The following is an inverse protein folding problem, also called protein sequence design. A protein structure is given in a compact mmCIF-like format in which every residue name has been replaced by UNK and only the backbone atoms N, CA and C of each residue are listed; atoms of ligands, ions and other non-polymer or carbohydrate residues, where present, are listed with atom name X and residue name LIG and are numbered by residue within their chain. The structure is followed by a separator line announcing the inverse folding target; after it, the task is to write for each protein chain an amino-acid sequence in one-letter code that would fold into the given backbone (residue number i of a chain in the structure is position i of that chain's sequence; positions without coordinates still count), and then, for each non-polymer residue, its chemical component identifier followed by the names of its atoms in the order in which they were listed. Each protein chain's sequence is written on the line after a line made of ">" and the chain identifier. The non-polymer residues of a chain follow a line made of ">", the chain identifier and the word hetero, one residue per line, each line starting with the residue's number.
data_IF_453587586079
#
_entry.id   IF_453587586079
#
_cell.length_a   1.000
_cell.length_b   1.000
_cell.length_c   1.000
_cell.angle_alpha   90.00
_cell.angle_beta   90.00
_cell.angle_gamma   90.00
#
_symmetry.space_group_name_H-M   'P 1'
#
loop_
_entity.id
_entity.type
_entity.pdbx_description
1 polymer ?
#
# COMPACT_ATOMS: atom_id res chain seq x y z
N UNK A 1 48.41 -18.39 -61.87
CA UNK A 1 49.15 -19.38 -62.37
C UNK A 1 49.51 -20.55 -60.75
N UNK A 2 49.29 -21.69 -61.08
CA UNK A 2 49.65 -23.12 -60.14
C UNK A 2 49.08 -23.17 -59.23
N UNK A 3 48.08 -24.12 -59.13
CA UNK A 3 47.80 -24.96 -58.11
C UNK A 3 49.01 -25.61 -58.17
N UNK A 4 48.46 -26.87 -57.07
CA UNK A 4 48.18 -27.98 -57.47
C UNK A 4 47.63 -28.97 -56.34
N UNK A 5 46.26 -29.46 -57.09
CA UNK A 5 45.71 -30.50 -56.66
C UNK A 5 46.21 -31.94 -56.20
N UNK A 6 45.36 -32.86 -55.36
CA UNK A 6 44.78 -33.86 -55.08
C UNK A 6 44.25 -34.47 -53.77
N UNK A 7 42.85 -34.93 -54.14
CA UNK A 7 41.92 -35.57 -53.24
C UNK A 7 42.07 -36.66 -52.65
N UNK A 8 41.88 -37.49 -51.55
CA UNK A 8 41.68 -38.54 -50.83
C UNK A 8 40.80 -39.04 -49.30
N UNK A 9 39.42 -38.56 -49.89
CA UNK A 9 38.56 -40.25 -49.01
C UNK A 9 38.94 -40.02 -47.52
N UNK A 10 37.40 -39.84 -46.65
CA UNK A 10 37.13 -39.84 -45.82
C UNK A 10 37.26 -41.14 -45.02
N UNK A 11 37.38 -41.60 -43.40
CA UNK A 11 35.74 -41.35 -43.15
C UNK A 11 35.79 -40.76 -41.65
N UNK A 12 34.09 -40.31 -41.35
CA UNK A 12 33.76 -39.93 -40.55
C UNK A 12 34.33 -41.08 -39.15
N UNK A 13 35.15 -40.44 -38.11
CA UNK A 13 34.35 -40.84 -36.19
C UNK A 13 35.33 -39.58 -35.65
N UNK A 14 34.45 -39.94 -34.10
CA UNK A 14 34.73 -39.28 -33.43
C UNK A 14 34.99 -37.84 -32.73
N UNK A 15 34.20 -36.82 -32.74
CA UNK A 15 34.17 -36.25 -31.67
C UNK A 15 34.58 -36.18 -30.72
N UNK A 16 35.59 -35.55 -29.60
CA UNK A 16 35.82 -35.69 -27.67
C UNK A 16 34.74 -35.21 -27.41
N UNK A 17 34.19 -36.18 -27.15
CA UNK A 17 33.12 -35.46 -25.69
C UNK A 17 33.24 -35.23 -24.16
N UNK A 18 33.95 -33.65 -24.06
CA UNK A 18 34.23 -33.68 -22.87
C UNK A 18 33.55 -32.04 -22.79
N UNK A 19 32.17 -32.05 -22.48
CA UNK A 19 31.01 -31.37 -21.89
C UNK A 19 31.27 -31.69 -20.29
N UNK A 20 32.17 -31.26 -19.70
CA UNK A 20 32.18 -31.21 -18.17
C UNK A 20 30.81 -30.30 -17.77
N UNK A 21 29.83 -30.83 -17.62
CA UNK A 21 28.01 -30.48 -17.31
C UNK A 21 28.24 -30.92 -15.38
N UNK A 22 27.87 -29.48 -14.95
CA UNK A 22 27.96 -29.39 -13.86
C UNK A 22 26.88 -30.22 -13.79
N UNK A 23 27.24 -31.46 -12.24
CA UNK A 23 26.22 -32.06 -12.04
C UNK A 23 24.67 -31.24 -11.66
N UNK A 24 23.94 -31.93 -12.96
CA UNK A 24 22.17 -31.17 -12.22
C UNK A 24 21.81 -31.87 -11.11
N UNK A 25 21.75 -31.37 -10.03
CA UNK A 25 21.45 -31.29 -9.10
C UNK A 25 20.17 -31.58 -8.74
N UNK A 26 19.55 -33.17 -8.67
CA UNK A 26 18.33 -33.79 -8.75
C UNK A 26 17.34 -32.72 -8.11
N UNK A 27 16.15 -32.10 -9.39
CA UNK A 27 15.03 -31.72 -8.88
C UNK A 27 14.18 -32.79 -7.62
N UNK A 28 14.38 -32.34 -6.31
CA UNK A 28 13.42 -32.54 -5.50
C UNK A 28 11.97 -32.36 -6.40
N UNK A 29 11.05 -33.24 -6.38
CA UNK A 29 10.07 -33.60 -6.98
C UNK A 29 8.84 -32.98 -5.76
N UNK A 30 9.48 -32.12 -4.78
CA UNK A 30 8.28 -31.17 -3.97
C UNK A 30 6.94 -30.75 -4.42
N UNK A 31 5.50 -30.94 -3.69
CA UNK A 31 4.37 -30.26 -4.36
C UNK A 31 4.86 -28.73 -4.41
N UNK A 32 5.88 -28.41 -3.13
CA UNK A 32 6.08 -26.68 -3.84
C UNK A 32 6.73 -26.07 -5.11
N UNK A 33 7.94 -27.11 -5.64
CA UNK A 33 8.26 -27.08 -6.95
C UNK A 33 7.14 -27.35 -8.17
N UNK A 34 6.46 -28.37 -7.89
CA UNK A 34 5.48 -28.12 -8.91
C UNK A 34 4.59 -26.91 -8.92
N UNK A 35 4.14 -26.54 -7.63
CA UNK A 35 2.88 -25.43 -7.51
C UNK A 35 3.39 -23.86 -7.94
N UNK A 36 4.60 -23.63 -7.43
CA UNK A 36 5.46 -22.32 -7.33
C UNK A 36 6.01 -21.85 -8.13
N UNK A 37 6.90 -23.43 -8.69
CA UNK A 37 8.03 -23.34 -9.61
C UNK A 37 9.13 -22.45 -9.56
N UNK A 38 9.73 -22.81 -8.16
CA UNK A 38 10.79 -22.23 -7.46
C UNK A 38 12.00 -22.07 -8.69
N UNK A 39 12.28 -23.65 -8.98
CA UNK A 39 13.10 -22.86 -10.22
C UNK A 39 13.31 -22.43 -10.73
N UNK A 40 12.22 -22.47 -12.25
CA UNK A 40 11.66 -21.90 -13.06
C UNK A 40 11.95 -19.47 -12.48
N UNK A 41 11.31 -19.57 -11.18
CA UNK A 41 11.53 -17.99 -10.81
C UNK A 41 13.28 -17.92 -10.26
N UNK A 42 13.96 -18.91 -10.29
CA UNK A 42 15.92 -19.01 -9.93
C UNK A 42 15.22 -18.62 -7.86
N UNK A 43 14.73 -18.92 -7.69
CA UNK A 43 14.42 -19.39 -6.26
C UNK A 43 14.69 -20.82 -5.31
N UNK A 44 14.35 -20.59 -3.94
CA UNK A 44 14.39 -21.62 -3.67
C UNK A 44 13.62 -21.48 -1.86
N UNK A 45 12.81 -22.63 -1.43
CA UNK A 45 11.72 -22.57 -0.33
C UNK A 45 13.01 -21.85 0.90
N UNK A 46 13.94 -21.70 1.31
CA UNK A 46 14.68 -21.24 2.12
C UNK A 46 14.76 -19.61 1.87
N UNK A 47 14.94 -19.44 0.60
CA UNK A 47 15.03 -18.02 -0.07
C UNK A 47 13.56 -17.23 0.56
N UNK A 48 12.55 -17.85 -0.26
CA UNK A 48 11.09 -17.42 -0.16
C UNK A 48 10.34 -17.46 1.37
N UNK A 49 11.07 -18.26 1.96
CA UNK A 49 10.41 -18.03 3.73
C UNK A 49 11.42 -16.98 4.57
N UNK A 50 13.04 -16.61 3.92
CA UNK A 50 13.29 -15.48 4.36
C UNK A 50 12.71 -14.25 3.89
N UNK A 51 12.15 -14.59 2.04
CA UNK A 51 11.29 -13.13 2.13
C UNK A 51 10.21 -13.32 2.36
N UNK A 52 9.47 -14.10 3.10
CA UNK A 52 8.12 -13.92 3.55
C UNK A 52 8.06 -13.22 4.76
N UNK A 53 9.21 -13.67 5.73
CA UNK A 53 9.61 -13.04 7.17
C UNK A 53 10.05 -11.95 7.02
N UNK A 54 11.03 -11.50 5.80
CA UNK A 54 11.84 -9.66 5.73
C UNK A 54 10.44 -9.31 4.90
N UNK A 55 9.34 -9.20 4.24
CA UNK A 55 8.12 -8.65 4.11
C UNK A 55 6.76 -8.49 5.19
N UNK A 56 7.17 -9.57 5.70
CA UNK A 56 6.29 -9.72 7.26
C UNK A 56 6.96 -8.28 7.98
N UNK A 57 8.57 -8.35 8.24
CA UNK A 57 9.00 -7.39 9.06
C UNK A 57 9.12 -5.65 8.70
N UNK A 58 9.01 -6.07 7.58
CA UNK A 58 8.59 -4.11 7.06
C UNK A 58 6.91 -3.78 7.15
N UNK A 59 6.10 -4.75 7.32
CA UNK A 59 4.94 -4.34 6.79
C UNK A 59 4.23 -4.65 8.51
N UNK A 60 4.59 -5.16 9.36
CA UNK A 60 3.85 -5.35 10.64
C UNK A 60 3.73 -4.28 11.63
N UNK A 61 4.40 -3.51 10.84
CA UNK A 61 3.70 -2.41 11.68
C UNK A 61 2.04 -1.55 11.52
N UNK A 62 1.88 -1.92 10.55
CA UNK A 62 0.36 -2.08 10.49
C UNK A 62 -0.67 -1.91 11.58
N UNK A 63 -0.10 -3.63 12.02
CA UNK A 63 -0.92 -3.95 12.98
C UNK A 63 -1.04 -3.31 14.25
N UNK A 64 -0.25 -1.82 14.54
CA UNK A 64 -0.03 -1.32 15.57
C UNK A 64 -1.03 0.01 15.39
N UNK A 65 -0.10 0.88 13.69
CA UNK A 65 -1.14 1.84 12.91
C UNK A 65 -2.40 1.57 12.86
N UNK A 66 -2.91 0.75 12.11
CA UNK A 66 -4.29 0.71 11.75
C UNK A 66 -5.45 0.90 12.89
N UNK A 67 -5.20 -0.26 14.09
CA UNK A 67 -6.20 0.20 15.35
C UNK A 67 -6.12 1.36 15.71
N UNK A 68 -5.06 1.82 16.12
CA UNK A 68 -4.93 4.23 16.20
C UNK A 68 -5.78 4.60 15.27
N UNK A 69 -5.06 4.21 14.08
CA UNK A 69 -6.35 5.24 13.43
C UNK A 69 -7.79 4.82 13.52
N UNK A 70 -8.22 3.91 12.85
CA UNK A 70 -9.49 3.65 13.41
C UNK A 70 -10.28 3.85 14.69
N UNK A 71 -9.22 3.61 15.44
CA UNK A 71 -9.88 4.25 16.89
C UNK A 71 -10.29 5.32 17.28
N UNK A 72 -9.41 6.32 16.54
CA UNK A 72 -10.06 7.87 16.13
C UNK A 72 -11.43 8.51 15.72
N UNK A 73 -11.53 7.17 14.56
CA UNK A 73 -12.87 7.20 14.28
C UNK A 73 -14.11 6.22 15.50
N UNK A 74 -13.65 5.66 16.30
CA UNK A 74 -14.94 5.43 17.42
C UNK A 74 -14.74 3.73 17.50
N UNK A 75 -14.04 3.25 16.47
CA UNK A 75 -13.70 1.67 16.37
C UNK A 75 -12.99 1.01 17.54
N UNK A 76 -13.30 -0.07 18.09
CA UNK A 76 -12.58 -0.73 18.95
C UNK A 76 -11.30 -1.53 18.20
N UNK A 77 -10.08 -0.84 19.28
CA UNK A 77 -9.35 -1.02 18.60
C UNK A 77 -8.37 -2.46 18.87
N UNK A 78 -9.18 -3.48 19.82
CA UNK A 78 -8.85 -4.53 19.63
C UNK A 78 -9.06 -5.95 18.34
N UNK A 79 -10.90 -5.29 17.93
CA UNK A 79 -11.56 -5.67 16.86
C UNK A 79 -10.63 -5.69 16.09
N UNK A 80 -10.52 -4.03 15.73
CA UNK A 80 -9.72 -3.66 14.63
C UNK A 80 -8.35 -3.94 14.34
N UNK A 81 -7.49 -4.80 15.38
CA UNK A 81 -6.12 -5.33 14.94
C UNK A 81 -6.51 -6.79 14.76
N UNK A 82 -7.52 -7.53 15.13
CA UNK A 82 -7.55 -9.22 14.99
C UNK A 82 -8.31 -8.94 13.38
N UNK A 83 -8.95 -8.29 13.24
CA UNK A 83 -9.33 -8.09 11.39
C UNK A 83 -8.65 -7.80 10.82
N UNK A 84 -7.65 -7.27 10.87
CA UNK A 84 -6.50 -6.41 9.90
C UNK A 84 -5.48 -7.71 10.23
N UNK A 85 -5.06 -8.70 11.26
CA UNK A 85 -4.15 -9.61 11.01
C UNK A 85 -5.12 -11.02 9.96
N UNK A 86 -6.54 -10.74 10.23
CA UNK A 86 -7.54 -11.98 9.81
C UNK A 86 -7.19 -11.33 7.79
N UNK A 87 -7.34 -10.62 8.07
CA UNK A 87 -7.65 -10.12 6.34
C UNK A 87 -6.20 -10.20 5.49
N UNK A 88 -5.25 -9.30 6.30
CA UNK A 88 -3.88 -9.61 5.71
C UNK A 88 -3.47 -10.86 5.40
N UNK A 89 -4.02 -11.72 6.20
CA UNK A 89 -3.43 -13.31 6.15
C UNK A 89 -4.10 -13.93 5.09
N UNK A 90 -5.87 -13.75 5.13
CA UNK A 90 -6.44 -14.50 4.04
C UNK A 90 -6.10 -13.92 2.64
N UNK A 91 -5.46 -12.31 2.37
CA UNK A 91 -5.14 -11.63 1.00
C UNK A 91 -4.24 -12.16 0.85
N UNK A 92 -2.91 -11.91 1.74
CA UNK A 92 -1.08 -12.72 1.42
C UNK A 92 -1.45 -14.27 1.01
N UNK A 93 -2.24 -15.06 1.89
CA UNK A 93 -2.67 -16.46 1.32
C UNK A 93 -3.04 -16.39 -0.46
N UNK A 94 -4.16 -15.73 -0.50
CA UNK A 94 -4.88 -16.19 -1.58
C UNK A 94 -3.87 -15.33 -2.65
N UNK A 95 -3.17 -14.39 -2.83
CA UNK A 95 -2.17 -13.68 -3.27
C UNK A 95 -1.39 -14.91 -3.87
N UNK A 96 -0.83 -15.50 -2.93
CA UNK A 96 0.12 -16.29 -3.09
C UNK A 96 -0.50 -17.66 -3.91
N UNK A 97 -1.36 -18.33 -3.57
CA UNK A 97 -2.19 -19.65 -3.88
C UNK A 97 -2.53 -18.69 -5.39
N UNK A 98 -2.86 -17.75 -5.64
CA UNK A 98 -3.74 -17.52 -7.17
C UNK A 98 -3.33 -17.32 -7.80
N UNK A 99 -2.31 -15.87 -7.51
CA UNK A 99 -1.81 -15.00 -8.64
C UNK A 99 -0.18 -15.93 -8.80
N UNK A 100 0.35 -16.32 -7.41
CA UNK A 100 1.22 -16.20 -7.34
C UNK A 100 2.82 -15.59 -6.98
N UNK A 101 2.50 -14.60 -7.21
CA UNK A 101 3.29 -13.32 -6.98
C UNK A 101 3.96 -12.82 -5.28
N UNK A 102 5.15 -12.73 -5.29
CA UNK A 102 5.68 -12.06 -3.88
C UNK A 102 5.16 -10.65 -3.72
N UNK A 103 3.99 -10.53 -3.47
CA UNK A 103 2.94 -9.46 -3.05
C UNK A 103 2.33 -9.79 -1.69
N UNK A 104 2.57 -9.22 -0.94
CA UNK A 104 1.70 -9.28 0.36
C UNK A 104 0.91 -7.57 0.19
N UNK A 105 -0.59 -8.75 1.42
CA UNK A 105 -1.72 -7.99 1.21
C UNK A 105 -1.82 -7.34 2.25
N UNK A 106 -2.03 -6.00 2.84
CA UNK A 106 -3.09 -5.60 3.98
C UNK A 106 -3.78 -4.46 3.79
N UNK A 107 -4.36 -3.83 5.04
CA UNK A 107 -5.39 -2.73 4.76
C UNK A 107 -4.98 -1.33 4.05
N UNK A 108 -4.92 -0.55 3.68
CA UNK A 108 -4.14 0.58 3.30
C UNK A 108 -4.05 1.69 3.73
N UNK A 109 -3.00 1.81 4.14
CA UNK A 109 -2.15 2.86 5.00
C UNK A 109 -2.98 4.31 4.90
N UNK A 110 -3.45 4.80 3.39
CA UNK A 110 -3.86 5.89 2.84
C UNK A 110 -5.51 5.90 3.08
N UNK A 111 -5.89 5.03 3.07
CA UNK A 111 -7.21 4.78 3.22
C UNK A 111 -8.08 4.31 4.02
N UNK A 112 -7.11 4.09 5.05
CA UNK A 112 -7.10 3.97 6.71
C UNK A 112 -7.55 5.22 7.12
N UNK A 113 -6.62 6.30 6.93
CA UNK A 113 -6.25 7.68 6.83
C UNK A 113 -7.42 8.71 6.61
N UNK A 114 -7.71 8.43 4.94
CA UNK A 114 -9.06 9.13 4.60
C UNK A 114 -10.19 8.69 5.49
N UNK A 115 -10.71 7.29 5.64
CA UNK A 115 -11.50 6.76 6.45
C UNK A 115 -11.61 7.95 7.60
N UNK A 116 -11.23 6.92 8.09
CA UNK A 116 -11.08 7.70 10.01
C UNK A 116 -11.15 9.23 9.79
N UNK A 117 -9.81 10.59 9.18
CA UNK A 117 -10.19 11.74 9.66
C UNK A 117 -11.33 12.35 8.60
N UNK A 118 -11.28 12.08 7.15
CA UNK A 118 -11.94 12.99 6.31
C UNK A 118 -12.89 12.72 6.12
N UNK A 119 -13.22 11.18 6.03
CA UNK A 119 -15.10 10.96 5.64
C UNK A 119 -15.65 10.65 7.44
N UNK A 120 -15.03 10.10 8.44
CA UNK A 120 -15.52 10.11 9.81
C UNK A 120 -15.55 11.12 10.21
N UNK A 121 -14.45 11.49 10.80
CA UNK A 121 -14.48 12.70 11.91
C UNK A 121 -14.47 13.98 10.99
N UNK A 122 -14.38 14.08 9.64
CA UNK A 122 -14.50 15.59 8.59
C UNK A 122 -15.81 15.40 8.80
N UNK A 123 -16.62 14.59 8.12
CA UNK A 123 -18.12 14.65 8.28
C UNK A 123 -18.85 14.27 8.68
N UNK A 124 -18.74 13.98 10.23
CA UNK A 124 -18.97 13.69 11.20
C UNK A 124 -20.44 12.48 10.72
N UNK A 125 -19.97 11.89 10.39
CA UNK A 125 -21.22 10.57 10.28
C UNK A 125 -20.15 9.37 10.90
N UNK A 126 -21.37 8.19 11.35
CA UNK A 126 -20.63 7.17 12.13
C UNK A 126 -19.79 6.26 11.28
N UNK A 127 -19.28 5.57 11.85
CA UNK A 127 -17.66 4.76 11.26
C UNK A 127 -18.96 3.80 10.26
N UNK A 128 -19.91 2.81 10.98
CA UNK A 128 -20.75 2.04 10.30
C UNK A 128 -21.23 2.63 8.82
N UNK A 129 -21.57 3.70 8.79
CA UNK A 129 -22.00 4.42 7.18
C UNK A 129 -20.82 4.70 6.74
N UNK A 130 -19.42 4.99 7.22
CA UNK A 130 -18.21 5.07 6.44
C UNK A 130 -17.91 3.78 5.89
N UNK A 131 -17.82 2.70 6.73
CA UNK A 131 -17.16 1.50 6.17
C UNK A 131 -18.21 0.62 4.84
N UNK A 132 -19.63 1.40 5.29
CA UNK A 132 -20.25 0.78 3.98
C UNK A 132 -20.00 1.86 2.49
N UNK A 133 -19.69 2.82 2.12
CA UNK A 133 -18.97 3.31 1.55
C UNK A 133 -17.77 3.06 0.89
N UNK A 134 -16.78 2.42 1.92
CA UNK A 134 -15.61 1.98 1.49
C UNK A 134 -15.93 0.56 0.84
N UNK A 135 -16.99 -0.34 1.41
CA UNK A 135 -17.35 -1.50 0.81
C UNK A 135 -18.34 -1.19 -0.26
N UNK A 136 -19.03 -0.15 -0.68
CA UNK A 136 -19.72 0.11 -1.78
C UNK A 136 -18.00 0.44 -3.18
N UNK A 137 -17.36 1.53 -2.80
CA UNK A 137 -16.24 1.27 -3.17
C UNK A 137 -15.37 0.44 -4.13
N UNK A 138 -15.10 -0.51 -2.61
CA UNK A 138 -14.34 -1.69 -3.02
C UNK A 138 -15.69 -2.96 -4.13
N UNK A 139 -16.48 -2.49 -4.05
CA UNK A 139 -17.49 -3.55 -5.09
C UNK A 139 -17.16 -2.89 -6.75
N UNK A 140 -17.56 -1.53 -6.06
CA UNK A 140 -16.86 -0.62 -7.66
C UNK A 140 -15.53 -0.97 -8.20
N UNK A 141 -14.97 -1.45 -7.56
CA UNK A 141 -13.26 -1.31 -7.59
C UNK A 141 -13.20 -2.99 -8.15
N UNK A 142 -14.06 -3.50 -7.82
CA UNK A 142 -14.06 -5.18 -7.78
C UNK A 142 -14.86 -5.82 -9.32
N UNK A 143 -15.95 -4.79 -9.30
CA UNK A 143 -16.50 -4.80 -10.97
C UNK A 143 -15.77 -4.62 -11.71
N UNK A 144 -14.80 -3.17 -12.25
CA UNK A 144 -14.19 -2.50 -12.52
C UNK A 144 -12.64 -3.54 -13.07
N UNK A 145 -12.34 -4.26 -12.11
CA UNK A 145 -11.29 -5.42 -12.21
C UNK A 145 -11.68 -6.48 -13.07
N UNK A 146 -13.12 -6.45 -12.50
CA UNK A 146 -13.77 -8.26 -13.55
C UNK A 146 -14.20 -7.46 -15.06
N UNK A 147 -14.34 -6.53 -15.22
CA UNK A 147 -14.69 -5.80 -16.46
C UNK A 147 -13.14 -5.28 -17.52
N UNK A 148 -12.57 -5.48 -16.41
CA UNK A 148 -11.22 -5.28 -17.98
C UNK A 148 -10.91 -3.47 -17.75
N UNK A 149 -12.02 -2.59 -17.16
CA UNK A 149 -11.68 -1.63 -17.05
C UNK A 149 -10.60 -0.63 -16.12
N UNK A 150 -9.96 -1.62 -15.14
CA UNK A 150 -8.78 -1.22 -14.17
C UNK A 150 -7.41 -1.03 -15.38
N UNK A 151 -7.37 -2.12 -16.19
CA UNK A 151 -6.50 -2.00 -17.05
C UNK A 151 -6.76 -0.32 -18.02
N UNK A 152 -7.67 -0.78 -18.59
CA UNK A 152 -8.09 0.89 -19.69
C UNK A 152 -7.54 2.09 -18.45
N UNK A 153 -8.14 1.98 -17.75
CA UNK A 153 -8.03 3.42 -16.83
C UNK A 153 -6.36 3.84 -16.53
N UNK A 154 -5.88 2.46 -16.46
CA UNK A 154 -4.57 2.93 -15.51
C UNK A 154 -3.48 3.02 -17.35
N UNK A 155 -3.78 2.27 -18.25
CA UNK A 155 -2.83 2.99 -19.24
C UNK A 155 -3.38 4.31 -19.51
N UNK A 156 -4.81 4.60 -19.33
CA UNK A 156 -4.67 5.65 -19.83
C UNK A 156 -4.55 7.84 -18.78
N UNK A 157 -3.98 7.31 -17.37
CA UNK A 157 -3.86 8.76 -16.79
C UNK A 157 -2.51 9.05 -16.86
N UNK A 158 -2.91 10.47 -16.78
CA UNK A 158 -1.18 11.02 -16.69
C UNK A 158 -0.36 10.60 -15.74
N UNK A 159 0.85 10.37 -15.89
CA UNK A 159 2.15 10.10 -15.05
C UNK A 159 2.13 11.15 -13.89
N UNK A 160 2.01 12.22 -13.91
CA UNK A 160 1.74 13.14 -13.12
C UNK A 160 0.71 12.29 -12.10
N UNK A 161 -0.59 12.62 -12.18
CA UNK A 161 -1.42 12.36 -11.52
C UNK A 161 -1.22 11.54 -10.78
N UNK A 162 -0.64 10.19 -11.34
CA UNK A 162 -0.42 8.56 -10.81
C UNK A 162 0.89 8.64 -9.88
N UNK A 163 1.57 9.77 -9.80
CA UNK A 163 2.69 10.05 -8.62
C UNK A 163 2.37 10.94 -7.41
N UNK A 164 1.50 11.74 -8.14
CA UNK A 164 0.79 12.68 -7.67
C UNK A 164 0.32 12.61 -6.44
N UNK A 165 -1.12 11.50 -6.83
CA UNK A 165 -1.79 11.26 -5.43
C UNK A 165 -1.54 10.52 -4.59
N UNK A 166 -0.61 9.07 -5.14
CA UNK A 166 0.25 8.82 -3.58
C UNK A 166 0.85 9.53 -2.49
N UNK A 167 1.60 10.33 -3.41
CA UNK A 167 2.72 12.04 -3.07
C UNK A 167 1.82 12.23 -1.91
N UNK A 168 0.22 12.91 -2.49
CA UNK A 168 -0.20 13.54 -1.60
C UNK A 168 -0.85 12.90 0.13
N UNK A 169 -1.51 11.91 -0.71
CA UNK A 169 -2.00 11.12 0.33
C UNK A 169 -0.49 10.66 1.77
N UNK A 170 0.55 10.58 1.01
CA UNK A 170 1.90 10.28 1.78
C UNK A 170 2.07 11.49 2.62
N UNK A 171 1.42 12.65 2.32
CA UNK A 171 2.02 14.13 3.06
C UNK A 171 0.70 14.25 3.98
N UNK A 172 -0.51 13.73 3.98
CA UNK A 172 -1.60 13.52 4.59
C UNK A 172 -1.21 12.71 5.43
N UNK A 173 -1.00 11.92 5.42
CA UNK A 173 -0.30 10.55 6.58
C UNK A 173 0.59 10.96 7.27
N UNK A 174 2.12 11.36 6.49
CA UNK A 174 2.46 12.31 7.60
C UNK A 174 2.19 13.34 8.27
N UNK A 175 1.70 13.82 8.18
CA UNK A 175 0.45 15.33 9.04
C UNK A 175 -0.14 14.68 10.17
N UNK A 176 -0.56 14.16 9.50
CA UNK A 176 -1.34 13.19 11.16
C UNK A 176 -0.34 12.52 11.48
N UNK A 177 0.80 11.74 11.65
CA UNK A 177 1.67 11.11 12.26
C UNK A 177 2.80 12.62 13.13
N UNK A 178 3.00 13.42 12.73
CA UNK A 178 3.08 14.79 13.19
C UNK A 178 2.44 15.42 14.18
N UNK A 179 1.16 15.15 14.20
CA UNK A 179 -0.25 15.62 14.92
C UNK A 179 -0.12 14.30 16.15
N UNK A 180 -0.10 13.34 16.29
CA UNK A 180 -0.22 11.68 17.00
C UNK A 180 1.34 11.81 18.13
N UNK A 181 2.55 13.34 17.27
CA UNK A 181 3.62 13.15 18.09
C UNK A 181 3.65 14.24 19.13
N UNK A 182 2.59 15.37 18.92
CA UNK A 182 2.19 16.49 19.34
C UNK A 182 3.23 17.67 18.67
N UNK A 183 4.00 17.28 17.89
CA UNK A 183 5.05 18.37 17.17
C UNK A 183 4.19 19.51 16.37
N UNK A 184 2.79 18.84 15.50
CA UNK A 184 1.87 19.89 14.74
C UNK A 184 0.69 19.40 15.51
N UNK A 185 0.24 20.73 16.13
CA UNK A 185 -1.50 21.12 16.58
C UNK A 185 -2.42 22.40 15.96
N UNK A 186 -3.06 21.99 16.22
CA UNK A 186 -4.32 22.77 15.49
C UNK A 186 -4.25 24.52 15.91
N UNK A 187 -4.11 25.70 14.89
CA UNK A 187 -4.31 26.46 15.46
C UNK A 187 -5.51 27.56 14.47
N UNK A 188 -6.15 28.59 15.60
CA UNK A 188 -7.53 29.22 14.88
C UNK A 188 -6.53 30.24 13.56
N UNK A 189 -4.92 30.71 13.97
CA UNK A 189 -4.75 31.81 13.60
C UNK A 189 -3.89 31.23 12.27
N UNK A 190 -3.67 30.24 12.03
CA UNK A 190 -2.94 29.72 10.98
C UNK A 190 -2.96 28.30 10.63
N UNK A 191 -3.91 27.60 11.12
CA UNK A 191 -4.31 26.15 10.82
C UNK A 191 -3.55 25.38 11.86
N UNK A 192 -2.49 26.10 11.37
CA UNK A 192 -1.30 24.76 12.49
C UNK A 192 -0.44 25.66 12.81
N UNK A 193 0.08 25.20 14.14
CA UNK A 193 0.65 25.73 14.87
C UNK A 193 2.17 24.48 15.66
N UNK A 194 3.00 24.83 15.46
CA UNK A 194 4.20 23.82 16.21
C UNK A 194 3.66 23.90 18.26
N UNK A 195 4.06 22.57 18.33
CA UNK A 195 2.86 21.89 19.44
C UNK A 195 4.71 22.36 20.64
N UNK A 196 4.19 21.50 21.83
CA UNK A 196 4.91 21.70 22.75
C UNK A 196 6.63 20.41 22.91
N UNK A 197 7.61 21.21 22.37
CA UNK A 197 8.53 20.19 21.89
C UNK A 197 9.11 19.56 23.36
N UNK A 198 8.75 20.08 24.64
CA UNK A 198 9.38 19.75 25.29
C UNK A 198 9.05 18.40 26.09
N UNK A 199 7.07 17.94 26.02
CA UNK A 199 6.29 17.39 25.77
C UNK A 199 7.10 15.98 25.68
N UNK A 200 6.29 14.42 26.82
CA UNK A 200 7.09 13.29 26.58
C UNK A 200 6.71 12.84 25.09
N UNK A 201 5.39 13.08 24.48
CA UNK A 201 5.03 12.74 23.61
C UNK A 201 5.76 13.00 22.07
N UNK A 202 6.16 14.58 21.89
CA UNK A 202 6.92 15.16 20.79
C UNK A 202 8.59 14.07 21.27
N UNK A 203 9.09 14.41 22.19
CA UNK A 203 10.56 13.59 22.56
C UNK A 203 10.84 12.43 21.60
N UNK A 204 9.13 11.54 22.49
CA UNK A 204 9.20 9.62 21.97
C UNK A 204 9.18 9.64 20.59
N UNK A 205 8.28 10.52 20.16
CA UNK A 205 7.53 10.58 18.50
C UNK A 205 9.14 10.85 17.66
N UNK A 206 9.95 11.68 18.23
CA UNK A 206 10.66 12.29 17.19
C UNK A 206 11.86 11.13 17.56
N UNK A 207 12.10 10.62 18.60
CA UNK A 207 13.20 9.73 18.42
C UNK A 207 12.76 8.70 18.07
N UNK A 208 11.27 8.23 17.90
CA UNK A 208 11.03 7.10 16.93
C UNK A 208 10.92 7.29 15.49
N UNK A 209 10.51 8.64 15.08
CA UNK A 209 10.93 8.92 13.87
C UNK A 209 12.22 8.79 13.81
N UNK A 210 13.67 9.06 14.19
CA UNK A 210 15.19 9.14 13.59
C UNK A 210 15.66 7.98 14.10
N UNK A 211 15.20 6.72 14.88
CA UNK A 211 15.54 5.48 14.77
C UNK A 211 15.29 4.80 13.60
N UNK A 212 13.43 4.91 12.96
CA UNK A 212 13.39 4.56 12.02
C UNK A 212 14.48 5.10 10.48
N UNK A 213 14.31 6.14 10.05
CA UNK A 213 15.25 6.74 9.70
C UNK A 213 16.61 6.04 9.27
N UNK A 214 17.23 6.26 10.55
CA UNK A 214 18.74 5.88 10.74
C UNK A 214 19.03 4.75 10.18
N UNK A 215 17.99 3.64 10.88
CA UNK A 215 18.02 1.95 10.57
C UNK A 215 17.69 1.72 9.15
N UNK A 216 16.61 2.52 8.50
CA UNK A 216 16.47 2.38 6.99
C UNK A 216 17.95 2.84 6.33
N UNK A 217 18.33 3.79 6.44
CA UNK A 217 19.07 3.93 5.73
C UNK A 217 20.56 3.30 6.19
N UNK A 218 20.55 2.21 6.79
CA UNK A 218 21.93 1.16 6.88
C UNK A 218 21.17 0.00 6.29
N UNK A 219 19.60 -0.15 5.40
CA UNK A 219 19.16 -1.26 5.38
C UNK A 219 18.58 -2.64 6.35
N UNK A 220 17.82 -1.82 7.26
CA UNK A 220 17.41 -2.85 8.40
C UNK A 220 15.68 -2.83 7.85
N UNK A 221 15.56 -3.84 7.40
CA UNK A 221 14.24 -4.41 6.96
C UNK A 221 13.34 -4.49 8.38
N UNK A 222 13.69 -4.67 9.79
CA UNK A 222 13.04 -4.29 10.70
C UNK A 222 13.19 -2.84 11.49
N UNK A 223 13.84 -1.86 10.60
CA UNK A 223 13.57 -0.67 11.37
C UNK A 223 12.37 0.27 12.10
N UNK A 224 11.10 -0.23 11.89
CA UNK A 224 9.76 0.46 12.15
C UNK A 224 9.85 -0.13 13.04
N UNK A 225 10.07 -2.26 13.43
CA UNK A 225 9.53 -2.58 14.52
C UNK A 225 9.76 -2.34 15.97
N UNK A 226 11.59 -1.79 15.24
CA UNK A 226 12.48 -1.75 16.12
C UNK A 226 12.51 -0.27 17.37
N UNK A 227 11.96 0.53 16.28
CA UNK A 227 11.38 2.13 16.78
C UNK A 227 10.55 2.15 17.71
N UNK A 228 8.98 1.43 17.41
CA UNK A 228 7.91 0.71 18.44
C UNK A 228 8.40 0.34 19.23
N UNK A 229 9.05 -0.82 19.35
CA UNK A 229 9.62 -1.54 20.55
C UNK A 229 10.40 -0.90 21.83
N UNK A 230 11.74 -0.05 21.21
CA UNK A 230 12.07 1.16 21.86
C UNK A 230 11.57 1.99 22.38
N UNK A 231 10.35 2.62 21.71
CA UNK A 231 9.78 4.04 22.06
C UNK A 231 8.49 3.34 23.05
N UNK A 232 7.98 2.61 22.73
CA UNK A 232 7.06 2.08 23.97
C UNK A 232 7.79 1.27 25.34
N UNK A 233 8.88 0.41 25.30
CA UNK A 233 10.03 0.26 26.50
C UNK A 233 10.55 1.49 26.78
N UNK A 234 10.25 2.55 26.39
CA UNK A 234 11.09 3.80 27.24
C UNK A 234 9.49 4.66 27.91
N UNK A 235 8.76 4.37 27.49
CA UNK A 235 7.42 4.35 27.58
C UNK A 235 6.64 4.04 29.17
N UNK A 236 7.11 2.58 28.87
CA UNK A 236 6.81 1.67 30.03
C UNK A 236 7.48 1.89 31.36
N UNK A 237 9.29 2.15 30.90
CA UNK A 237 9.89 2.35 32.26
C UNK A 237 9.67 3.90 32.68
N UNK A 238 9.11 4.50 32.14
CA UNK A 238 8.73 6.00 32.59
C UNK A 238 7.41 6.23 33.27
N UNK A 239 6.66 4.80 32.78
CA UNK A 239 5.28 4.71 33.74
C UNK A 239 4.01 5.37 33.17
N UNK A 240 4.40 5.32 31.76
CA UNK A 240 3.51 6.37 30.66
C UNK A 240 2.63 4.48 30.36
N UNK A 241 2.95 3.34 30.18
CA UNK A 241 2.66 2.62 29.42
C UNK A 241 2.09 1.33 30.77
N UNK A 242 1.21 0.69 30.76
CA UNK A 242 0.91 -0.24 31.84
C UNK A 242 1.18 -1.93 30.59
N UNK A 243 1.87 -2.85 31.53
CA UNK A 243 2.03 -3.89 31.31
C UNK A 243 0.52 -4.88 30.85
N UNK A 244 0.21 -5.00 29.76
CA UNK A 244 -1.15 -5.84 29.71
C UNK A 244 -1.15 -7.36 29.68
N UNK A 245 0.39 -7.86 29.27
CA UNK A 245 0.64 -9.44 28.76
C UNK A 245 1.34 -9.57 27.55
N UNK A 246 1.84 -10.46 27.35
CA UNK A 246 2.51 -11.31 26.00
C UNK A 246 1.96 -11.67 25.27
N UNK A 247 0.94 -12.86 25.47
CA UNK A 247 0.26 -14.09 25.11
C UNK A 247 -0.97 -13.50 25.50
N UNK A 248 -1.90 -13.49 24.22
CA UNK A 248 -3.54 -14.03 24.96
C UNK A 248 -4.12 -14.74 23.79
N UNK A 249 -5.63 -15.27 24.05
CA UNK A 249 -6.50 -15.48 23.14
C UNK A 249 -6.56 -14.25 22.37
N UNK A 250 -7.09 -14.40 20.92
CA UNK A 250 -7.44 -13.45 20.23
C UNK A 250 -8.98 -13.25 20.81
N UNK A 251 -8.96 -11.63 20.69
CA UNK A 251 -10.08 -11.06 21.06
C UNK A 251 -10.97 -11.12 20.18
N UNK A 252 -12.46 -10.75 20.63
CA UNK A 252 -13.74 -10.80 20.11
C UNK A 252 -13.36 -9.58 19.00
N UNK A 253 -14.47 -10.06 17.66
CA UNK A 253 -14.52 -9.00 16.67
C UNK A 253 -16.02 -9.00 16.33
N UNK A 254 -16.76 -8.74 17.23
CA UNK A 254 -18.03 -8.81 17.07
C UNK A 254 -18.73 -7.10 17.10
N UNK A 255 -17.67 -6.41 17.70
CA UNK A 255 -17.35 -5.14 17.41
C UNK A 255 -17.51 -4.11 16.34
N UNK A 256 -16.87 -5.32 15.51
CA UNK A 256 -16.39 -4.43 14.27
C UNK A 256 -17.20 -5.43 12.85
N UNK A 257 -16.84 -6.81 12.67
CA UNK A 257 -17.27 -7.79 12.06
C UNK A 257 -18.96 -7.55 11.51
N UNK A 258 -18.75 -7.14 10.26
CA UNK A 258 -20.37 -6.97 9.99
C UNK A 258 -20.91 -6.30 10.05
N UNK A 259 -20.95 -4.89 11.14
CA UNK A 259 -21.83 -3.48 11.24
C UNK A 259 -21.47 -2.85 10.33
N UNK A 260 -21.16 -2.57 9.43
CA UNK A 260 -21.46 -1.56 8.09
C UNK A 260 -22.29 -1.41 7.74
N UNK A 261 -23.39 -0.23 7.94
CA UNK A 261 -24.26 0.33 7.17
C UNK A 261 -24.14 0.13 6.12
N UNK A 262 -25.12 -0.96 4.87
CA UNK A 262 -24.96 -0.80 3.58
C UNK A 262 -26.29 0.46 3.18
N UNK A 263 -27.26 0.89 3.81
CA UNK A 263 -28.64 0.88 3.39
C UNK A 263 -28.41 2.63 3.50
N UNK A 264 -27.44 3.09 4.53
CA UNK A 264 -27.38 4.75 5.23
C UNK A 264 -26.06 5.02 4.29
N UNK A 265 -24.92 4.29 3.74
CA UNK A 265 -24.20 4.50 2.68
C UNK A 265 -24.58 4.61 1.31
N UNK A 266 -25.55 4.63 1.08
CA UNK A 266 -26.12 4.36 -0.21
C UNK A 266 -26.55 6.07 -0.28
N UNK A 267 -26.22 6.64 -0.02
CA UNK A 267 -26.73 8.36 -0.13
C UNK A 267 -25.79 8.92 -1.52
N UNK A 268 -26.59 9.50 -1.94
CA UNK A 268 -25.92 10.37 -3.28
C UNK A 268 -24.74 11.39 -2.75
N UNK A 269 -25.11 11.70 -1.48
CA UNK A 269 -24.58 12.73 -1.01
C UNK A 269 -22.61 11.98 -0.48
N UNK A 270 -22.69 10.88 -0.35
CA UNK A 270 -22.15 9.65 -0.24
C UNK A 270 -21.08 9.06 -1.42
N UNK A 271 -21.85 10.09 -2.69
CA UNK A 271 -21.43 9.18 -4.14
C UNK A 271 -19.90 9.54 -4.34
N UNK A 272 -19.56 10.58 -3.77
CA UNK A 272 -18.29 11.11 -4.23
C UNK A 272 -17.08 10.51 -3.41
N UNK A 273 -17.44 10.37 -2.22
CA UNK A 273 -16.84 9.58 -1.15
C UNK A 273 -16.87 8.29 -1.65
N UNK A 274 -17.74 7.88 -2.07
CA UNK A 274 -17.51 5.95 -2.79
C UNK A 274 -16.52 5.65 -3.91
N UNK A 275 -16.69 6.97 -5.02
CA UNK A 275 -15.69 6.97 -5.75
C UNK A 275 -14.39 7.61 -5.64
N UNK A 276 -14.56 8.02 -4.61
CA UNK A 276 -12.93 8.60 -4.05
C UNK A 276 -11.74 7.31 -3.77
N UNK A 277 -12.91 6.23 -2.98
CA UNK A 277 -12.35 5.16 -2.43
C UNK A 277 -12.25 4.27 -3.55
N UNK A 278 -13.14 4.08 -4.50
CA UNK A 278 -12.53 3.29 -5.40
C UNK A 278 -11.54 3.75 -6.46
N UNK A 279 -11.32 5.13 -6.31
CA UNK A 279 -10.44 5.48 -7.54
C UNK A 279 -9.02 5.68 -6.92
N UNK A 280 -8.84 6.22 -5.43
CA UNK A 280 -8.11 5.67 -4.87
C UNK A 280 -7.03 4.45 -4.80
N UNK A 281 -7.70 3.52 -4.21
CA UNK A 281 -7.68 1.88 -4.35
C UNK A 281 -7.00 1.88 -5.84
N UNK A 282 -7.42 2.16 -7.27
CA UNK A 282 -7.43 1.59 -8.37
C UNK A 282 -5.54 2.29 -8.38
N UNK A 283 -5.40 3.42 -7.93
CA UNK A 283 -4.05 3.80 -8.24
C UNK A 283 -3.16 2.79 -6.88
N UNK A 284 -3.61 3.13 -5.76
CA UNK A 284 -2.38 2.49 -4.61
C UNK A 284 -1.87 1.02 -5.27
N UNK A 285 -3.07 0.50 -4.99
CA UNK A 285 -2.97 -0.72 -5.63
C UNK A 285 -2.44 -1.21 -6.66
N UNK A 286 -2.83 -1.02 -8.27
CA UNK A 286 -2.04 -0.98 -8.78
C UNK A 286 -0.70 -0.63 -9.39
N UNK A 287 -0.67 0.98 -8.88
CA UNK A 287 0.79 1.43 -8.67
C UNK A 287 2.07 0.24 -7.75
N UNK A 288 1.09 0.23 -6.65
CA UNK A 288 2.32 -0.74 -5.67
C UNK A 288 2.22 -2.12 -6.23
N UNK A 289 1.38 -3.00 -7.06
CA UNK A 289 1.78 -4.08 -7.59
C UNK A 289 2.67 -3.75 -8.96
N UNK A 290 2.77 -2.86 -9.39
CA UNK A 290 3.45 -2.48 -11.13
C UNK A 290 5.39 -2.32 -9.80
N UNK A 291 5.39 -1.62 -8.89
CA UNK A 291 6.46 -0.92 -8.33
C UNK A 291 6.93 -2.50 -7.84
N UNK A 292 6.36 -3.39 -7.01
CA UNK A 292 6.88 -4.47 -6.46
C UNK A 292 7.52 -5.26 -7.55
N UNK A 293 6.78 -5.57 -8.91
CA UNK A 293 6.71 -6.45 -9.78
C UNK A 293 7.36 -6.46 -10.52
N UNK A 294 8.25 -4.84 -10.77
CA UNK A 294 9.24 -4.02 -11.73
C UNK A 294 10.66 -4.53 -10.86
N UNK A 295 10.74 -4.36 -9.96
CA UNK A 295 11.98 -4.54 -8.62
C UNK A 295 12.30 -6.52 -8.77
N UNK A 296 10.91 -7.26 -8.80
CA UNK A 296 10.99 -8.51 -9.34
C UNK A 296 11.76 -9.03 -10.93
N UNK A 297 11.61 -7.71 -11.46
CA UNK A 297 12.11 -7.92 -12.98
C UNK A 297 11.19 -8.29 -13.96
N UNK A 298 9.71 -8.83 -13.44
CA UNK A 298 8.65 -9.69 -14.39
C UNK A 298 7.98 -8.52 -14.85
N UNK A 299 8.04 -7.44 -14.82
CA UNK A 299 7.18 -6.07 -15.84
C UNK A 299 7.67 -5.85 -17.25
N UNK A 300 6.61 -5.55 -17.81
CA UNK A 300 6.93 -5.18 -19.55
C UNK A 300 7.20 -3.46 -18.85
N UNK A 301 7.54 -2.99 -20.53
CA UNK A 301 7.56 -1.42 -20.28
C UNK A 301 6.42 -0.96 -20.38
N UNK A 302 4.80 -1.33 -20.29
CA UNK A 302 3.56 -1.22 -20.65
C UNK A 302 3.24 -1.25 -19.26
N UNK A 303 4.07 -2.17 -18.02
CA UNK A 303 4.08 -1.85 -16.67
C UNK A 303 2.83 -3.25 -16.84
N UNK A 304 2.79 -4.48 -17.73
CA UNK A 304 2.08 -5.54 -17.41
C UNK A 304 3.00 -6.38 -16.94
N UNK A 305 2.76 -7.38 -15.90
CA UNK A 305 3.18 -8.53 -15.37
C UNK A 305 2.31 -9.78 -15.34
N UNK A 306 2.45 -10.98 -15.37
CA UNK A 306 2.78 -12.52 -14.83
C UNK A 306 1.46 -12.08 -14.49
N UNK A 307 0.52 -13.20 -14.51
CA UNK A 307 -1.13 -13.26 -13.91
C UNK A 307 -1.61 -12.00 -13.11
N UNK A 308 -1.50 -10.60 -13.63
CA UNK A 308 -2.15 -9.57 -13.38
C UNK A 308 -3.71 -9.72 -13.36
N UNK A 309 -4.20 -10.60 -13.82
CA UNK A 309 -5.76 -10.56 -13.33
C UNK A 309 -6.61 -10.94 -12.38
N UNK A 310 -5.46 -12.01 -11.84
CA UNK A 310 -5.59 -12.47 -11.03
C UNK A 310 -5.17 -11.77 -9.74
N UNK A 311 -3.87 -11.30 -10.11
CA UNK A 311 -3.50 -10.67 -8.84
C UNK A 311 -4.33 -9.28 -8.30
N UNK A 312 -5.42 -8.36 -9.44
CA UNK A 312 -6.22 -7.52 -9.22
C UNK A 312 -7.78 -7.83 -8.82
N UNK A 313 -7.86 -9.15 -9.06
CA UNK A 313 -9.27 -9.80 -8.66
C UNK A 313 -8.72 -10.46 -6.83
N UNK A 314 -8.00 -10.70 -7.57
CA UNK A 314 -7.68 -11.14 -5.77
C UNK A 314 -7.56 -9.77 -4.49
N UNK A 315 -7.06 -9.01 -5.20
CA UNK A 315 -6.78 -7.89 -4.04
C UNK A 315 -8.32 -7.12 -4.18
N UNK A 316 -8.89 -7.01 -5.13
CA UNK A 316 -10.62 -6.21 -4.97
C UNK A 316 -11.21 -7.00 -4.37
N UNK A 317 -11.71 -8.21 -4.43
CA UNK A 317 -12.22 -9.53 -3.65
C UNK A 317 -11.23 -9.16 -1.97
N UNK A 318 -10.10 -9.27 -1.92
CA UNK A 318 -10.16 -9.17 -0.45
C UNK A 318 -10.33 -7.53 0.16
N UNK A 319 -10.64 -6.49 -0.70
CA UNK A 319 -10.56 -5.22 -0.03
C UNK A 319 -12.27 -4.94 0.01
N UNK A 320 -13.23 -6.26 -0.76
CA UNK A 320 -14.78 -6.11 -0.54
C UNK A 320 -14.86 -7.21 1.00
N UNK A 321 -14.16 -8.32 1.12
CA UNK A 321 -13.65 -8.89 2.66
C UNK A 321 -13.77 -7.97 3.38
N UNK A 322 -12.31 -7.04 3.36
CA UNK A 322 -12.05 -6.79 4.27
C UNK A 322 -13.12 -5.54 5.00
N UNK A 323 -13.26 -4.45 3.84
CA UNK A 323 -14.87 -3.93 4.36
C UNK A 323 -15.50 -4.48 5.13
N UNK A 324 -16.41 -5.76 4.78
CA UNK A 324 -17.68 -6.46 5.22
C UNK A 324 -16.75 -6.75 6.82
N UNK A 325 -15.23 -7.21 7.11
CA UNK A 325 -14.97 -7.54 8.32
C UNK A 325 -14.77 -6.96 9.50
N UNK A 326 -14.93 -5.35 8.78
CA UNK A 326 -14.70 -4.09 9.51
C UNK A 326 -13.10 -3.52 9.40
N UNK A 327 -12.78 -3.51 8.37
CA UNK A 327 -11.12 -2.66 7.87
C UNK A 327 -11.05 -1.85 6.97
N UNK A 328 -10.80 -1.28 6.95
CA UNK A 328 -10.77 -0.47 5.55
C UNK A 328 -9.76 -1.32 4.32
N UNK A 329 -10.40 -0.97 2.80
CA UNK A 329 -10.01 -1.39 1.40
C UNK A 329 -7.91 -1.83 1.62
N UNK A 330 -8.58 -3.42 1.65
CA UNK A 330 -7.08 -3.97 1.43
C UNK A 330 -6.23 -3.79 0.17
N UNK A 331 -5.35 -3.79 0.54
CA UNK A 331 -4.11 -3.13 -1.11
C UNK A 331 -2.79 -3.71 -0.95
N UNK A 332 -2.19 -3.90 -1.99
CA UNK A 332 -0.54 -4.18 -2.43
C UNK A 332 -0.20 -3.43 -0.97
N UNK A 333 0.78 -4.02 -0.52
CA UNK A 333 2.34 -3.29 0.10
C UNK A 333 3.27 -3.42 -0.68
N UNK A 334 4.08 -2.00 -0.62
CA UNK A 334 5.27 -1.42 -1.04
C UNK A 334 6.41 -2.34 -0.52
N UNK A 335 6.12 -2.67 0.32
CA UNK A 335 6.89 -2.93 1.60
C UNK A 335 7.17 -4.74 1.43
N UNK A 336 6.68 -5.17 0.24
CA UNK A 336 6.90 -6.39 -0.06
C UNK A 336 8.36 -6.46 -1.07
N UNK A 337 8.43 -4.80 -1.61
CA UNK A 337 10.11 -5.16 -2.31
C UNK A 337 10.95 -5.33 -1.36
N UNK A 338 11.20 -5.71 -0.18
CA UNK A 338 12.27 -5.74 0.70
C UNK A 338 12.39 -7.00 0.84
N UNK A 339 10.97 -8.34 0.66
CA UNK A 339 10.80 -9.75 0.50
C UNK A 339 12.12 -9.88 -0.56
N UNK A 340 11.24 -9.37 -2.09
CA UNK A 340 11.68 -9.18 -3.43
C UNK A 340 13.19 -8.90 -3.42
N UNK A 341 14.00 -8.07 -2.61
CA UNK A 341 15.50 -7.60 -2.83
C UNK A 341 16.17 -8.85 -1.95
N UNK A 342 15.56 -9.45 -1.26
CA UNK A 342 16.50 -10.73 -0.60
C UNK A 342 16.10 -12.26 -1.34
N UNK A 343 15.48 -11.66 -2.62
CA UNK A 343 15.09 -13.04 -3.40
C UNK A 343 14.03 -13.46 -3.53
N UNK A 344 12.88 -13.16 -3.05
CA UNK A 344 11.30 -13.68 -3.08
C UNK A 344 10.68 -13.60 -4.59
N UNK A 345 10.41 -14.25 -4.84
CA UNK A 345 9.94 -14.18 -6.55
C UNK A 345 8.63 -15.30 -7.02
N UNK A 346 8.30 -15.38 -5.45
CA UNK A 346 7.20 -16.70 -5.62
C UNK A 346 6.04 -16.15 -4.45
N UNK A 347 4.74 -16.72 -5.09
CA UNK A 347 3.38 -16.95 -3.45
C UNK A 347 3.60 -17.42 -2.42
N UNK A 348 4.77 -18.20 -2.25
CA UNK A 348 5.30 -18.79 -1.12
C UNK A 348 5.62 -17.26 -0.46
N UNK A 349 6.50 -16.52 -0.60
CA UNK A 349 6.75 -15.11 0.12
C UNK A 349 5.38 -14.29 0.40
N UNK A 350 4.57 -14.42 -0.04
CA UNK A 350 3.15 -14.24 0.39
C UNK A 350 2.21 -14.59 1.18
N UNK A 351 2.65 -16.12 1.43
CA UNK A 351 1.89 -17.03 1.58
C UNK A 351 2.14 -17.26 3.45
N UNK A 352 3.72 -16.87 3.53
CA UNK A 352 4.84 -17.27 4.59
C UNK A 352 4.68 -15.59 5.71
N UNK A 353 4.59 -14.68 4.80
CA UNK A 353 3.81 -13.56 5.57
C UNK A 353 2.43 -13.57 5.98
N UNK A 354 1.67 -13.79 5.23
CA UNK A 354 0.18 -14.16 5.50
C UNK A 354 -0.45 -15.04 6.64
N UNK A 355 0.97 -16.53 6.84
CA UNK A 355 0.59 -17.40 8.17
C UNK A 355 1.22 -16.11 9.15
N UNK A 356 2.43 -15.64 9.06
CA UNK A 356 2.69 -14.36 10.37
C UNK A 356 1.65 -13.98 10.76
N UNK A 357 1.08 -13.04 10.29
CA UNK A 357 -0.13 -12.48 10.30
C UNK A 357 -1.23 -13.36 11.54
N UNK A 358 -1.45 -14.40 10.87
CA UNK A 358 -2.23 -15.25 11.86
C UNK A 358 -1.47 -15.79 13.37
N UNK A 359 0.21 -15.70 13.40
CA UNK A 359 0.72 -15.82 14.60
C UNK A 359 0.67 -14.43 15.78
N UNK A 360 0.78 -13.62 15.07
CA UNK A 360 0.22 -11.97 15.42
C UNK A 360 -1.04 -12.01 16.34
N UNK A 361 -2.30 -12.32 16.27
CA UNK A 361 -3.21 -12.40 16.49
C UNK A 361 -2.79 -12.71 18.37
N UNK A 362 -2.13 -13.89 18.37
CA UNK A 362 -1.84 -14.31 19.59
C UNK A 362 -1.43 -13.03 20.45
N UNK A 363 -0.20 -12.38 20.32
CA UNK A 363 0.14 -11.03 20.14
C UNK A 363 -0.38 -10.02 20.93
N UNK A 364 -1.61 -9.93 20.76
CA UNK A 364 -2.94 -8.90 21.04
C UNK A 364 -2.63 -8.24 22.04
N UNK A 365 -1.93 -8.51 23.11
CA UNK A 365 -1.71 -7.77 24.89
C UNK A 365 -0.64 -6.64 24.22
N UNK A 366 0.35 -7.09 23.58
CA UNK A 366 1.40 -6.46 22.91
C UNK A 366 1.14 -5.34 22.10
N UNK A 367 0.22 -5.40 21.81
CA UNK A 367 -0.43 -4.42 20.56
C UNK A 367 -1.36 -2.81 21.52
N UNK A 368 -1.39 -3.93 22.10
CA UNK A 368 -2.40 -2.71 23.65
C UNK A 368 -1.24 -1.95 24.11
N UNK A 369 -0.39 -2.09 24.72
CA UNK A 369 0.88 -1.83 25.25
C UNK A 369 0.93 -0.26 23.97
N UNK A 370 1.30 -0.15 23.01
CA UNK A 370 1.80 0.50 21.94
C UNK A 370 1.24 2.16 21.96
N UNK A 371 1.94 2.95 22.33
CA UNK A 371 1.02 4.25 22.41
C UNK A 371 1.18 5.02 20.88
N UNK A 372 0.19 5.97 20.97
CA UNK A 372 0.13 6.84 19.66
C UNK A 372 1.31 7.36 19.63
N UNK A 373 2.23 8.12 19.86
CA UNK A 373 3.32 8.51 19.66
C UNK A 373 4.35 7.72 19.24
N UNK A 374 4.01 6.62 19.65
CA UNK A 374 5.07 5.11 19.69
C UNK A 374 5.32 5.07 17.84
N UNK A 375 4.14 5.02 17.10
CA UNK A 375 3.62 4.59 15.82
C UNK A 375 3.75 5.94 14.59
N UNK A 376 3.53 7.21 15.58
CA UNK A 376 3.93 8.81 14.62
C UNK A 376 5.04 8.67 13.72
N UNK A 377 6.14 8.12 14.57
CA UNK A 377 8.04 8.03 13.36
C UNK A 377 7.16 6.85 12.22
N UNK A 378 6.24 6.09 12.27
CA UNK A 378 6.31 5.03 11.26
C UNK A 378 5.42 5.91 10.08
N UNK A 379 4.08 6.60 10.61
CA UNK A 379 3.53 7.40 9.84
C UNK A 379 4.42 8.08 8.89
N UNK A 380 5.20 9.31 9.91
CA UNK A 380 6.10 10.23 8.76
C UNK A 380 6.86 9.56 7.73
N UNK A 381 7.42 8.37 8.16
CA UNK A 381 8.51 7.47 7.55
C UNK A 381 7.91 6.80 6.45
N UNK A 382 7.02 6.48 6.33
CA UNK A 382 5.84 5.93 5.12
C UNK A 382 5.59 7.27 4.07
N UNK A 383 5.22 8.48 4.52
CA UNK A 383 5.11 9.98 3.73
C UNK A 383 6.21 10.13 3.19
N UNK A 384 7.46 10.03 3.81
CA UNK A 384 9.20 10.27 3.55
C UNK A 384 8.56 8.72 2.10
N UNK A 385 8.73 7.71 2.27
CA UNK A 385 8.48 6.89 1.16
C UNK A 385 8.12 7.04 -0.34
N UNK A 386 6.37 7.35 0.19
CA UNK A 386 5.42 7.54 -0.92
C UNK A 386 5.75 9.28 -1.45
N UNK A 387 6.37 9.85 -0.89
CA UNK A 387 6.92 11.29 -1.49
C UNK A 387 8.04 11.49 -2.66
N UNK A 388 9.05 10.05 -2.18
CA UNK A 388 9.82 10.05 -3.02
C UNK A 388 9.51 9.91 -4.40
N UNK A 389 8.17 9.43 -5.19
CA UNK A 389 8.24 9.34 -6.71
C UNK A 389 7.85 10.80 -6.74
N UNK A 390 7.89 11.98 -6.09
CA UNK A 390 7.54 13.21 -6.90
C UNK A 390 9.32 13.44 -7.74
N UNK A 391 9.80 12.81 -7.41
CA UNK A 391 11.41 12.63 -8.02
C UNK A 391 11.52 12.42 -9.80
N UNK A 392 10.37 11.42 -9.79
CA UNK A 392 9.93 11.49 -11.48
C UNK A 392 8.90 11.94 -11.88
N UNK A 393 8.57 12.93 -11.79
CA UNK A 393 7.75 14.20 -12.06
C UNK A 393 8.95 14.81 -12.83
N UNK A 394 8.32 14.95 -14.23
CA UNK A 394 9.23 15.94 -15.26
C UNK A 394 8.61 17.37 -14.79
N UNK A 395 9.49 18.21 -13.39
CA UNK A 395 9.37 19.22 -13.16
C UNK A 395 9.61 20.62 -13.73
N UNK A 396 10.40 20.01 -15.13
CA UNK A 396 10.31 21.41 -16.59
C UNK A 396 9.49 21.93 -17.71
N UNK A 397 8.17 20.50 -17.36
CA UNK A 397 7.20 20.84 -17.91
C UNK A 397 6.12 21.30 -17.14
N UNK A 398 5.59 22.35 -17.07
CA UNK A 398 4.13 22.86 -16.18
C UNK A 398 2.96 22.24 -16.11
N UNK A 399 2.79 21.68 -17.46
CA UNK A 399 1.63 20.84 -17.89
C UNK A 399 1.92 19.39 -16.87
N UNK A 400 2.42 19.02 -16.37
CA UNK A 400 2.66 17.49 -15.66
C UNK A 400 2.96 18.33 -13.97
N UNK A 401 3.78 19.09 -14.18
CA UNK A 401 3.92 19.53 -12.54
C UNK A 401 3.48 20.09 -11.94
N UNK A 402 2.45 21.15 -12.20
CA UNK A 402 1.42 21.85 -11.73
C UNK A 402 0.33 20.97 -11.32
N UNK A 403 -0.15 19.81 -12.57
CA UNK A 403 -1.42 18.90 -11.28
C UNK A 403 -0.81 18.00 -10.51
N UNK A 404 0.84 17.39 -10.79
CA UNK A 404 1.13 16.96 -9.67
C UNK A 404 1.21 17.20 -8.16
N UNK A 405 2.34 18.32 -8.27
CA UNK A 405 1.75 19.44 -6.94
C UNK A 405 0.65 20.03 -6.48
N UNK A 406 -0.34 20.64 -6.82
CA UNK A 406 -1.71 20.73 -6.62
C UNK A 406 -2.44 19.38 -6.46
N UNK A 407 -2.49 18.24 -6.64
CA UNK A 407 -2.75 17.12 -6.70
C UNK A 407 -1.93 16.81 -4.85
N UNK A 408 -1.26 17.17 -5.07
CA UNK A 408 -0.06 16.42 -3.47
C UNK A 408 -0.08 17.65 -2.49
N UNK A 409 -0.03 18.81 -2.31
CA UNK A 409 -0.44 19.61 -1.57
C UNK A 409 -2.06 19.93 -1.17
N UNK A 410 -2.73 19.83 -1.95
CA UNK A 410 -4.35 20.05 -1.75
C UNK A 410 -4.66 18.62 -0.51
N UNK A 411 -4.44 17.43 -0.39
CA UNK A 411 -4.90 16.45 0.53
C UNK A 411 -4.53 16.68 1.76
N UNK A 412 -3.39 17.39 1.79
CA UNK A 412 -2.50 17.74 3.30
C UNK A 412 -2.89 18.70 4.10
N UNK A 413 -3.42 19.90 3.06
CA UNK A 413 -3.85 21.46 3.59
C UNK A 413 -5.51 20.94 3.65
N UNK A 414 -6.38 20.72 2.71
CA UNK A 414 -7.84 20.26 2.73
C UNK A 414 -8.31 19.57 3.37
N UNK A 415 -7.16 18.93 3.93
CA UNK A 415 -7.67 17.16 4.55
C UNK A 415 -8.61 16.59 3.88
N UNK A 416 -8.45 16.90 2.89
CA UNK A 416 -9.97 15.47 2.04
C UNK A 416 -8.48 15.22 0.68
N UNK A 417 -8.40 13.88 0.89
CA UNK A 417 -8.34 12.95 -0.73
C UNK A 417 -9.15 13.31 -2.15
N UNK A 418 -10.31 13.82 -1.68
CA UNK A 418 -11.18 14.02 -2.70
C UNK A 418 -10.91 15.40 -3.68
N UNK A 419 -10.73 16.24 -2.67
CA UNK A 419 -10.31 17.50 -3.24
C UNK A 419 -9.19 17.48 -3.65
N UNK A 420 -7.76 16.89 -2.99
CA UNK A 420 -6.81 17.27 -3.88
C UNK A 420 -6.69 15.90 -5.04
N UNK A 421 -7.64 14.71 -5.17
CA UNK A 421 -7.84 14.06 -6.31
C UNK A 421 -8.48 14.97 -7.64
N UNK A 422 -9.68 15.64 -7.07
CA UNK A 422 -10.59 16.19 -7.88
C UNK A 422 -9.77 17.63 -8.32
N UNK A 423 -9.01 18.20 -7.85
CA UNK A 423 -8.38 19.75 -8.02
C UNK A 423 -6.98 19.01 -8.79
N UNK A 424 -6.11 18.22 -8.38
CA UNK A 424 -5.59 17.59 -9.75
C UNK A 424 -6.03 17.46 -10.79
N UNK A 425 -6.53 16.47 -11.12
CA UNK A 425 -7.72 15.94 -12.57
C UNK A 425 -7.96 17.62 -13.57
N UNK A 426 -8.28 18.45 -12.66
CA UNK A 426 -8.94 19.33 -13.10
C UNK A 426 -7.78 20.56 -13.63
N UNK A 427 -6.84 20.55 -12.74
CA UNK A 427 -5.58 21.17 -13.02
C UNK A 427 -4.76 20.52 -14.52
N UNK A 428 -4.60 19.11 -14.36
CA UNK A 428 -4.02 18.77 -15.84
C UNK A 428 -4.97 19.03 -16.60
N UNK A 429 -6.14 18.77 -16.72
CA UNK A 429 -7.16 19.20 -18.14
C UNK A 429 -7.22 20.55 -18.01
N UNK A 430 -7.12 21.31 -17.56
CA UNK A 430 -7.06 23.31 -17.91
C UNK A 430 -5.29 23.42 -18.22
N UNK A 431 -4.42 22.81 -17.80
CA UNK A 431 -3.26 23.02 -17.93
C UNK A 431 -2.95 22.76 -19.53
N UNK A 432 -3.38 21.34 -19.79
CA UNK A 432 -3.05 21.08 -21.35
C UNK A 432 -3.69 22.03 -22.48
N UNK A 433 -5.43 21.88 -21.37
CA UNK A 433 -5.85 22.79 -22.05
C UNK A 433 -5.36 24.03 -22.53
N UNK A 434 -5.02 25.23 -21.98
CA UNK A 434 -4.37 26.07 -21.88
C UNK A 434 -3.21 26.29 -22.89
N UNK A 435 -2.30 25.33 -22.61
CA UNK A 435 -1.13 25.56 -23.71
C UNK A 435 -1.70 24.96 -24.88
N UNK A 436 -2.46 24.45 -25.66
CA UNK A 436 -2.79 23.85 -26.29
C UNK A 436 -2.71 22.68 -27.12
N UNK A 437 -2.62 21.51 -25.98
CA UNK A 437 -2.08 20.54 -26.19
C UNK A 437 -3.22 19.59 -25.70
N UNK A 438 -4.62 20.02 -26.25
CA UNK A 438 -5.45 19.32 -26.13
C UNK A 438 -5.58 17.77 -26.33
N UNK A 439 -5.26 17.61 -27.59
CA UNK A 439 -5.15 16.15 -27.72
C UNK A 439 -4.13 15.02 -27.12
N UNK A 440 -3.11 15.50 -26.11
CA UNK A 440 -2.52 14.60 -25.15
C UNK A 440 -3.76 14.40 -23.85
N UNK A 441 -5.05 14.85 -24.22
CA UNK A 441 -6.42 14.30 -22.88
C UNK A 441 -7.06 13.91 -23.23
N UNK A 442 -6.95 12.72 -22.35
CA UNK A 442 -7.38 11.34 -22.94
C UNK A 442 -9.09 11.39 -22.35
N UNK A 443 -9.92 11.14 -23.22
CA UNK A 443 -11.40 11.47 -22.59
C UNK A 443 -12.09 10.71 -21.12
N UNK A 444 -11.17 9.90 -21.17
CA UNK A 444 -11.26 9.34 -19.56
C UNK A 444 -11.04 10.60 -18.48
N UNK A 445 -9.52 11.33 -18.76
CA UNK A 445 -9.52 11.91 -17.68
C UNK A 445 -10.50 13.36 -17.78
N UNK A 446 -10.73 13.82 -18.68
CA UNK A 446 -11.57 14.85 -19.23
C UNK A 446 -13.13 14.79 -18.70
N UNK A 447 -13.78 13.13 -18.61
CA UNK A 447 -14.80 13.25 -17.75
C UNK A 447 -14.91 12.86 -16.61
N UNK A 448 -13.78 12.19 -15.84
CA UNK A 448 -13.40 12.56 -14.47
C UNK A 448 -13.22 13.80 -13.84
N UNK A 449 -12.34 14.81 -14.76
CA UNK A 449 -12.55 16.00 -14.26
C UNK A 449 -13.62 16.61 -14.55
N UNK A 450 -14.68 16.81 -15.31
CA UNK A 450 -16.06 17.55 -15.81
C UNK A 450 -16.95 16.53 -14.40
N UNK A 451 -16.58 15.35 -14.13
CA UNK A 451 -17.87 15.18 -13.19
C UNK A 451 -17.09 15.80 -11.79
N UNK A 452 -15.93 15.88 -11.28
CA UNK A 452 -15.46 17.01 -9.91
C UNK A 452 -15.70 18.32 -10.22
N UNK A 453 -15.91 18.59 -11.33
CA UNK A 453 -16.37 20.05 -11.61
C UNK A 453 -18.01 20.21 -11.36
N UNK A 454 -18.78 18.89 -11.32
CA UNK A 454 -20.07 19.10 -11.46
C UNK A 454 -20.16 18.59 -9.85
N UNK A 455 -19.64 18.00 -9.57
CA UNK A 455 -19.24 17.74 -8.15
C UNK A 455 -19.10 19.43 -7.30
N UNK A 456 -18.34 19.63 -7.71
CA UNK A 456 -18.18 21.25 -6.98
C UNK A 456 -18.66 22.31 -6.91
N UNK A 457 -19.97 22.43 -7.86
CA UNK A 457 -20.61 23.15 -8.78
C UNK A 457 -21.87 23.02 -7.68
N UNK A 458 -22.35 21.84 -7.92
CA UNK A 458 -23.76 21.14 -7.68
C UNK A 458 -23.91 20.86 -6.35
N UNK A 459 -22.52 19.99 -5.70
CA UNK A 459 -22.97 19.16 -4.08
C UNK A 459 -22.37 19.98 -3.33
N UNK A 460 -20.75 20.39 -3.31
CA UNK A 460 -20.21 21.56 -2.26
C UNK A 460 -20.43 23.13 -2.03
N UNK A 461 -21.33 23.12 -3.04
CA UNK A 461 -22.14 24.60 -3.21
C UNK A 461 -22.96 24.99 -1.82
N UNK A 462 -23.30 24.01 -1.24
CA UNK A 462 -24.82 23.83 -0.32
C UNK A 462 -24.12 23.06 1.14
#
# INVERSE_FOLDING_TARGET
>A
MNVPSNESSAPISDLPKDSTAKPQTETQHGWLERYFKLAAHNTTASTEVIAGITTFMTMVYIVFVNPQILSAAGMDPSGVFVVTCMISAIGCIAMGLIANLPIALAPAMGLNAFFAFSVVVGMGISWQIGMGTIFWGAICFALMSALGIRSWILSNIPNCLRIGIPSGIGLLIALVGLSNAGIVVASPATMITVGDLSSLQCVLGALGFFIIVILSSRNIHAAVLISIVVVTSIAALMGDVEYTGIISMPPSIESTFGQLDLAGSFDIALAGVIFSFALVSLFDSSGTMIGVTEKCGITDERGRFPRMKQALMTDSITSVTGAYMGTSTVTAYIESSAGVAVGGRTGLTAIVAGLLFIVVIFFSPLAAMVPGYAVAGALIYVGILMSSGLAKVNWTDMTEAAPAFITTVMMPFSFSITEGIATGFITYCVMKAGTNRWREIHPGVALVALLFIVKFVFVDSH
#
